data_IF_703044761488
#
_entry.id   IF_703044761488
#
_cell.length_a   1.000
_cell.length_b   1.000
_cell.length_c   1.000
_cell.angle_alpha   90.00
_cell.angle_beta   90.00
_cell.angle_gamma   90.00
#
_symmetry.space_group_name_H-M   'P 1'
#
loop_
_entity.id
_entity.type
_entity.pdbx_description
1 polymer ?
#
# COMPACT_ATOMS: atom_id res chain seq x y z
N UNK A 1 -33.64 5.63 -2.87
CA UNK A 1 -33.57 4.52 -3.01
C UNK A 1 -34.86 3.97 -3.68
N UNK A 2 -36.08 4.51 -3.49
CA UNK A 2 -37.06 4.29 -4.19
C UNK A 2 -37.17 4.56 -5.70
N UNK A 3 -36.22 4.91 -6.80
CA UNK A 3 -36.37 5.33 -7.53
C UNK A 3 -35.15 4.01 -7.95
N UNK A 4 -35.02 3.08 -7.20
CA UNK A 4 -33.66 2.02 -8.05
C UNK A 4 -34.64 0.80 -7.68
N UNK A 5 -34.73 0.06 -8.32
CA UNK A 5 -35.09 -1.42 -8.04
C UNK A 5 -33.83 -2.62 -8.36
N UNK A 6 -33.88 -2.82 -6.89
CA UNK A 6 -32.75 -3.68 -7.26
C UNK A 6 -32.69 -4.53 -7.99
N UNK A 7 -31.26 -4.92 -8.19
CA UNK A 7 -30.76 -6.78 -9.64
C UNK A 7 -30.41 -7.53 -8.86
N UNK A 8 -31.38 -8.84 -8.08
CA UNK A 8 -30.36 -10.01 -8.08
C UNK A 8 -29.47 -10.18 -8.56
N UNK A 9 -28.49 -10.76 -7.97
CA UNK A 9 -27.70 -11.90 -8.35
C UNK A 9 -27.88 -13.31 -9.58
N UNK A 10 -27.59 -13.03 -10.59
CA UNK A 10 -27.70 -14.28 -11.47
C UNK A 10 -26.54 -15.12 -11.57
N UNK A 11 -26.76 -16.16 -10.61
CA UNK A 11 -26.64 -17.29 -10.40
C UNK A 11 -26.58 -18.25 -11.15
N UNK A 12 -26.05 -19.24 -11.91
CA UNK A 12 -26.25 -20.90 -12.42
C UNK A 12 -27.20 -21.20 -11.82
N UNK A 13 -28.06 -21.89 -11.93
CA UNK A 13 -29.23 -22.90 -11.97
C UNK A 13 -28.35 -24.37 -11.24
N UNK A 14 -28.36 -24.29 -9.95
CA UNK A 14 -27.88 -25.67 -9.07
C UNK A 14 -25.86 -25.27 -8.93
N UNK A 15 -26.31 -23.74 -8.46
CA UNK A 15 -24.47 -22.99 -8.16
C UNK A 15 -23.90 -24.21 -7.40
N UNK A 16 -22.92 -24.18 -7.66
CA UNK A 16 -22.02 -25.27 -6.57
C UNK A 16 -21.66 -25.23 -5.14
N UNK A 17 -21.25 -23.52 -5.14
CA UNK A 17 -20.65 -22.95 -4.10
C UNK A 17 -21.25 -21.39 -3.57
N UNK A 18 -22.85 -21.54 -3.49
CA UNK A 18 -23.78 -20.47 -2.88
C UNK A 18 -22.84 -20.10 -1.83
N UNK A 19 -23.16 -18.66 -1.55
CA UNK A 19 -22.68 -18.22 -0.62
C UNK A 19 -24.17 -17.82 0.13
N UNK A 20 -24.67 -18.33 1.41
CA UNK A 20 -25.95 -18.72 2.74
C UNK A 20 -26.25 -16.72 2.55
N UNK A 21 -26.30 -15.84 1.54
CA UNK A 21 -26.53 -14.60 2.39
C UNK A 21 -27.89 -14.33 3.36
N UNK A 22 -28.56 -15.28 2.83
CA UNK A 22 -29.99 -15.19 3.99
C UNK A 22 -29.71 -14.77 4.86
N UNK A 23 -28.83 -15.60 5.99
CA UNK A 23 -28.47 -15.28 7.27
C UNK A 23 -27.65 -13.05 7.61
N UNK A 24 -27.66 -12.73 6.29
CA UNK A 24 -27.11 -11.96 6.20
C UNK A 24 -27.59 -10.94 5.46
N UNK A 25 -29.23 -10.85 5.41
CA UNK A 25 -30.06 -10.31 4.57
C UNK A 25 -29.68 -8.87 4.12
N UNK A 26 -28.36 -7.61 5.02
CA UNK A 26 -27.97 -6.45 5.07
C UNK A 26 -27.13 -6.72 3.35
N UNK A 27 -26.21 -7.68 3.35
CA UNK A 27 -24.93 -7.76 2.21
C UNK A 27 -25.61 -7.96 1.18
N UNK A 28 -26.82 -8.88 0.53
CA UNK A 28 -27.36 -9.38 -0.28
C UNK A 28 -28.36 -7.90 -0.92
N UNK A 29 -28.87 -7.40 -0.06
CA UNK A 29 -29.65 -6.14 -0.46
C UNK A 29 -28.61 -5.32 -0.77
N UNK A 30 -27.71 -4.79 -0.30
CA UNK A 30 -26.97 -3.58 -0.93
C UNK A 30 -26.03 -4.40 -1.81
N UNK A 31 -25.79 -5.29 -2.16
CA UNK A 31 -25.11 -5.93 -3.74
C UNK A 31 -26.15 -5.91 -4.31
N UNK A 32 -27.30 -6.11 -4.14
CA UNK A 32 -28.81 -5.92 -5.63
C UNK A 32 -28.57 -4.53 -5.53
N UNK A 33 -28.58 -3.67 -4.74
CA UNK A 33 -28.68 -1.94 -5.26
C UNK A 33 -27.26 -1.65 -5.59
N UNK A 34 -26.22 -1.95 -5.26
CA UNK A 34 -25.03 -2.02 -6.09
C UNK A 34 -24.98 -2.19 -7.90
N UNK A 35 -25.78 -3.18 -7.74
CA UNK A 35 -25.92 -3.96 -9.09
C UNK A 35 -26.94 -3.09 -10.19
N UNK A 36 -27.79 -2.66 -9.75
CA UNK A 36 -28.89 -1.66 -10.07
C UNK A 36 -28.32 -0.31 -10.65
N UNK A 37 -27.35 0.22 -9.28
CA UNK A 37 -26.27 1.23 -9.61
C UNK A 37 -25.66 1.02 -11.15
N UNK A 38 -25.05 0.12 -10.85
CA UNK A 38 -23.92 -0.22 -11.65
C UNK A 38 -24.44 -0.29 -13.35
N UNK A 39 -25.46 -1.31 -13.37
CA UNK A 39 -25.99 -0.95 -14.34
C UNK A 39 -26.55 0.21 -15.25
N UNK A 40 -27.30 1.28 -14.22
CA UNK A 40 -27.36 2.35 -14.67
C UNK A 40 -26.31 3.58 -14.76
N UNK A 41 -25.36 2.99 -14.99
CA UNK A 41 -23.79 3.62 -14.71
C UNK A 41 -23.43 4.96 -13.46
N UNK A 42 -24.61 4.75 -12.59
CA UNK A 42 -24.79 6.06 -11.95
C UNK A 42 -23.24 6.26 -11.18
N UNK A 43 -23.08 7.44 -10.60
CA UNK A 43 -22.13 8.41 -10.04
C UNK A 43 -22.37 9.23 -9.38
N UNK A 44 -22.45 8.78 -8.04
CA UNK A 44 -23.72 9.80 -6.72
C UNK A 44 -22.68 9.41 -5.55
N UNK A 45 -23.38 10.46 -4.57
CA UNK A 45 -22.91 10.50 -2.98
C UNK A 45 -23.67 9.24 -2.81
N UNK A 46 -24.62 8.80 -2.85
CA UNK A 46 -25.07 7.65 -2.23
C UNK A 46 -24.85 6.40 -2.67
N UNK A 47 -24.19 6.54 -3.72
CA UNK A 47 -22.97 5.40 -4.56
C UNK A 47 -21.88 5.09 -3.96
N UNK A 48 -21.26 6.21 -3.29
CA UNK A 48 -20.20 5.83 -2.44
C UNK A 48 -20.43 5.76 -0.95
N UNK A 49 -21.56 6.26 -0.61
CA UNK A 49 -22.02 5.80 0.60
C UNK A 49 -22.37 4.10 1.02
N UNK A 50 -22.91 3.67 -0.35
CA UNK A 50 -22.88 2.06 -0.51
C UNK A 50 -22.43 0.93 -0.42
N UNK A 51 -21.12 1.63 -1.38
CA UNK A 51 -20.00 1.44 -1.45
C UNK A 51 -18.93 1.01 -0.40
N UNK A 52 -18.99 1.85 0.68
CA UNK A 52 -18.54 1.90 2.15
C UNK A 52 -19.05 0.76 2.61
N UNK A 53 -20.30 0.76 2.55
CA UNK A 53 -20.82 -0.16 3.16
C UNK A 53 -21.05 -1.59 2.95
N UNK A 54 -21.04 -1.72 2.24
CA UNK A 54 -20.31 -2.87 0.67
C UNK A 54 -18.83 -3.38 1.31
N UNK A 55 -17.78 -2.58 1.03
CA UNK A 55 -16.63 -2.42 1.81
C UNK A 55 -16.40 -3.08 3.16
N UNK A 56 -17.44 -2.41 3.91
CA UNK A 56 -17.13 -3.27 5.85
C UNK A 56 -17.26 -4.28 5.68
N UNK A 57 -18.09 -5.08 4.86
CA UNK A 57 -19.24 -6.34 4.78
C UNK A 57 -17.68 -6.91 4.34
N UNK A 58 -17.39 -6.69 3.11
CA UNK A 58 -16.73 -7.49 2.51
C UNK A 58 -15.44 -6.40 1.75
N UNK A 59 -14.20 -6.45 2.79
CA UNK A 59 -13.24 -6.03 2.35
C UNK A 59 -12.27 -6.08 0.45
N UNK A 60 -12.64 -7.38 0.41
CA UNK A 60 -11.66 -8.09 -0.81
C UNK A 60 -12.82 -7.52 -2.07
N UNK A 61 -13.77 -7.08 -2.16
CA UNK A 61 -14.95 -7.11 -3.28
C UNK A 61 -14.21 -5.98 -4.46
N UNK A 62 -13.08 -6.67 -5.11
CA UNK A 62 -12.54 -5.72 -6.28
C UNK A 62 -12.95 -4.65 -7.14
N UNK A 63 -14.45 -5.42 -7.29
CA UNK A 63 -15.57 -4.98 -8.10
C UNK A 63 -16.45 -3.29 -7.70
N UNK A 64 -16.38 -3.31 -6.21
CA UNK A 64 -16.73 -2.39 -5.68
C UNK A 64 -15.91 -1.37 -5.38
N UNK A 65 -14.53 -2.35 -5.17
CA UNK A 65 -13.41 -1.02 -5.02
C UNK A 65 -13.44 0.03 -6.48
N UNK A 66 -13.10 -0.95 -7.46
CA UNK A 66 -12.80 0.13 -8.76
C UNK A 66 -14.33 1.10 -9.12
N UNK A 67 -15.50 0.46 -8.55
CA UNK A 67 -16.28 0.95 -8.92
C UNK A 67 -16.93 2.46 -7.98
N UNK A 68 -15.87 2.36 -7.07
CA UNK A 68 -15.78 3.46 -5.75
C UNK A 68 -14.84 4.39 -6.49
N UNK A 69 -13.82 4.08 -6.74
CA UNK A 69 -12.70 4.76 -7.15
C UNK A 69 -13.05 5.82 -8.29
N UNK A 70 -14.06 5.03 -9.91
CA UNK A 70 -14.26 5.45 -10.52
C UNK A 70 -15.78 6.82 -10.15
N UNK A 71 -16.14 6.38 -9.59
CA UNK A 71 -16.91 7.59 -8.55
C UNK A 71 -16.66 8.54 -8.17
N UNK A 72 -15.58 8.38 -7.30
CA UNK A 72 -14.74 9.75 -6.93
C UNK A 72 -14.62 9.99 -7.35
N UNK A 73 -13.32 9.74 -8.51
CA UNK A 73 -12.75 10.66 -9.47
C UNK A 73 -13.51 11.33 -10.71
N UNK A 74 -14.76 10.54 -11.00
CA UNK A 74 -15.95 11.50 -11.94
C UNK A 74 -16.62 12.26 -10.92
N UNK A 75 -16.54 11.90 -10.07
CA UNK A 75 -17.51 13.23 -9.09
C UNK A 75 -16.69 14.26 -8.48
N UNK A 76 -14.82 14.22 -9.10
CA UNK A 76 -14.03 15.38 -8.66
C UNK A 76 -14.60 15.28 -6.87
N UNK A 77 -14.92 14.35 -6.12
CA UNK A 77 -14.75 14.37 -5.16
C UNK A 77 -13.71 14.55 -4.22
N UNK A 78 -13.61 14.91 -2.87
CA UNK A 78 -12.42 15.73 -2.19
C UNK A 78 -11.83 14.05 -1.65
N UNK A 79 -10.60 14.19 -2.00
CA UNK A 79 -9.75 12.69 -2.36
C UNK A 79 -9.11 12.72 -1.14
N UNK A 80 -8.71 13.94 -0.38
CA UNK A 80 -8.51 13.82 1.09
C UNK A 80 -8.98 12.89 2.00
N UNK A 81 -10.44 13.15 2.21
CA UNK A 81 -11.78 12.86 2.89
C UNK A 81 -11.39 11.23 2.72
N UNK A 82 -11.32 10.30 1.31
CA UNK A 82 -10.63 9.07 1.05
C UNK A 82 -10.04 8.38 2.13
N UNK A 83 -8.95 9.25 1.75
CA UNK A 83 -7.31 8.96 2.68
C UNK A 83 -7.97 8.95 3.84
N UNK A 84 -8.62 9.63 4.70
CA UNK A 84 -8.88 9.75 6.20
C UNK A 84 -9.73 8.39 6.31
N UNK A 85 -10.71 7.90 5.32
CA UNK A 85 -11.56 6.87 5.54
C UNK A 85 -10.66 5.38 5.43
N UNK A 86 -9.44 5.35 4.62
CA UNK A 86 -8.91 4.55 4.15
C UNK A 86 -7.75 4.51 5.58
N UNK A 87 -7.67 5.52 6.39
CA UNK A 87 -6.81 5.50 7.55
C UNK A 87 -7.28 4.77 8.91
N UNK A 88 -8.60 4.20 8.18
CA UNK A 88 -9.22 3.86 9.43
C UNK A 88 -9.64 2.22 9.29
N UNK A 89 -9.79 1.99 8.03
CA UNK A 89 -10.09 0.71 7.11
C UNK A 89 -8.68 0.01 7.60
N UNK A 90 -7.53 0.24 6.86
CA UNK A 90 -6.64 0.00 7.51
C UNK A 90 -6.54 -0.52 8.84
N UNK A 91 -6.85 -0.28 9.67
CA UNK A 91 -6.69 -0.92 10.93
C UNK A 91 -6.96 -2.10 11.47
N UNK A 92 -8.32 -2.22 10.16
CA UNK A 92 -9.52 -3.57 10.89
C UNK A 92 -8.64 -4.62 9.77
N UNK A 93 -8.42 -4.20 8.24
CA UNK A 93 -8.38 -4.38 7.22
C UNK A 93 -7.07 -4.89 6.58
N UNK A 94 -5.73 -4.54 7.25
CA UNK A 94 -4.21 -4.47 6.88
C UNK A 94 -4.03 -5.68 6.00
N UNK A 95 -4.44 -7.14 5.90
CA UNK A 95 -4.17 -8.09 4.84
C UNK A 95 -5.36 -7.84 3.57
N UNK A 96 -5.63 -6.64 3.46
CA UNK A 96 -6.85 -6.74 1.98
C UNK A 96 -6.09 -5.97 0.98
N UNK A 97 -5.21 -6.64 0.26
CA UNK A 97 -4.80 -6.18 -1.12
C UNK A 97 -5.43 -5.16 -2.17
N UNK A 98 -6.70 -4.90 -1.91
CA UNK A 98 -7.69 -3.97 -2.30
C UNK A 98 -7.87 -2.41 -1.76
N UNK A 99 -7.18 -2.70 -0.09
CA UNK A 99 -7.11 -1.19 0.61
C UNK A 99 -6.19 -0.65 -0.14
N UNK A 100 -4.71 -1.22 0.07
CA UNK A 100 -3.23 -1.08 -0.22
C UNK A 100 -3.70 -0.49 -1.95
N UNK A 101 -3.81 -0.96 -2.78
CA UNK A 101 -4.24 -0.73 -4.24
C UNK A 101 -4.97 0.25 -4.18
N UNK A 102 -6.29 0.43 -3.71
CA UNK A 102 -7.29 1.72 -3.21
C UNK A 102 -6.52 2.57 -2.90
N UNK A 103 -5.62 2.76 -1.83
CA UNK A 103 -4.96 3.77 -1.84
C UNK A 103 -3.91 4.94 -2.50
N UNK A 104 -3.36 3.84 -3.11
CA UNK A 104 -2.61 3.72 -4.33
C UNK A 104 -3.04 4.37 -5.57
N UNK A 105 -4.60 3.69 -5.70
CA UNK A 105 -5.19 4.68 -6.79
C UNK A 105 -5.49 6.62 -6.31
N UNK A 106 -5.81 6.30 -5.48
CA UNK A 106 -6.40 7.91 -4.31
C UNK A 106 -4.72 8.92 -4.63
N UNK A 107 -3.72 8.33 -3.89
CA UNK A 107 -2.59 9.46 -3.97
C UNK A 107 -2.16 9.44 -5.29
N UNK A 108 -2.25 8.69 -6.22
CA UNK A 108 -2.05 8.78 -7.76
C UNK A 108 -2.51 9.82 -8.12
N UNK A 109 -3.69 10.00 -8.43
CA UNK A 109 -5.09 11.16 -8.67
C UNK A 109 -4.72 12.02 -7.90
N UNK A 110 -4.45 12.35 -6.51
CA UNK A 110 -3.90 13.44 -5.89
C UNK A 110 -2.60 13.85 -5.92
N UNK A 111 -1.61 12.76 -6.69
CA UNK A 111 0.07 13.43 -6.95
C UNK A 111 0.49 14.14 -5.68
N UNK A 112 0.10 13.55 -4.67
CA UNK A 112 0.63 13.87 -3.33
C UNK A 112 0.85 13.10 -2.32
N UNK A 113 2.96 12.64 -2.26
CA UNK A 113 2.86 11.80 -1.19
C UNK A 113 3.08 12.00 0.55
N UNK A 114 3.07 13.55 0.39
CA UNK A 114 3.27 14.11 1.77
C UNK A 114 2.73 12.94 2.99
N UNK A 115 2.02 12.19 3.05
CA UNK A 115 1.35 11.51 4.15
C UNK A 115 1.73 10.56 4.77
N UNK A 116 2.44 9.45 2.77
CA UNK A 116 2.32 8.44 2.61
C UNK A 116 3.61 7.50 3.59
N UNK A 117 4.43 8.37 3.51
CA UNK A 117 5.89 7.45 4.75
C UNK A 117 5.79 7.79 6.01
N UNK A 118 4.71 8.74 6.95
CA UNK A 118 4.29 8.68 7.82
C UNK A 118 3.28 7.42 8.52
N UNK A 119 2.16 7.32 7.39
CA UNK A 119 1.21 6.32 7.19
C UNK A 119 1.84 4.89 7.41
N UNK A 120 2.81 4.73 6.33
CA UNK A 120 3.21 3.16 6.10
C UNK A 120 4.21 3.24 7.61
N UNK A 121 4.63 3.92 8.15
CA UNK A 121 5.39 3.90 9.01
C UNK A 121 4.56 3.27 10.74
N UNK A 122 3.15 4.39 10.72
CA UNK A 122 2.36 3.65 11.50
C UNK A 122 1.70 2.18 11.50
N UNK A 123 1.44 2.23 9.89
CA UNK A 123 1.00 1.02 9.74
C UNK A 123 1.79 -0.63 10.23
N UNK A 124 3.07 -0.18 9.74
CA UNK A 124 4.41 -1.37 9.89
C UNK A 124 4.43 -1.05 11.65
N UNK A 125 4.07 0.15 12.64
CA UNK A 125 3.88 -0.14 13.87
C UNK A 125 3.11 -1.19 14.75
N UNK A 126 2.08 -1.41 13.90
CA UNK A 126 0.75 -2.29 14.23
C UNK A 126 1.28 -3.82 13.48
N UNK A 127 1.46 -4.08 12.26
CA UNK A 127 2.41 -5.29 11.76
C UNK A 127 3.77 -4.90 11.25
N UNK A 128 4.68 -5.04 11.58
CA UNK A 128 6.30 -4.67 11.36
C UNK A 128 7.00 -5.56 9.83
N UNK A 129 5.80 -6.36 9.46
CA UNK A 129 6.44 -8.02 8.82
C UNK A 129 5.43 -7.83 7.54
N UNK A 130 4.39 -6.80 7.51
CA UNK A 130 3.04 -6.65 6.60
C UNK A 130 4.04 -6.75 5.66
N UNK A 131 3.88 -7.30 4.59
CA UNK A 131 4.19 -7.36 3.01
C UNK A 131 3.91 -6.19 2.56
N UNK A 132 2.21 -6.13 2.33
CA UNK A 132 1.42 -4.97 1.45
C UNK A 132 2.13 -3.41 1.83
N UNK A 133 2.35 -3.50 3.02
CA UNK A 133 2.77 -2.20 3.66
C UNK A 133 4.09 -1.69 3.34
N UNK A 134 5.29 -3.09 3.22
CA UNK A 134 6.44 -2.85 2.24
C UNK A 134 6.38 -2.63 1.06
N UNK A 135 5.93 -3.23 0.30
CA UNK A 135 5.64 -3.25 -1.26
C UNK A 135 5.13 -1.75 -1.69
N UNK A 136 3.96 -1.39 -0.66
CA UNK A 136 3.24 -0.26 -1.09
C UNK A 136 4.51 1.35 -0.58
N UNK A 137 5.16 1.08 0.47
CA UNK A 137 6.12 1.93 0.94
C UNK A 137 7.82 2.10 -0.38
N UNK A 138 7.80 0.84 -0.56
CA UNK A 138 8.26 1.26 -1.70
C UNK A 138 8.71 1.89 -3.10
N UNK A 139 7.23 1.46 -3.61
CA UNK A 139 6.04 1.94 -4.83
C UNK A 139 6.50 3.55 -4.43
N UNK A 140 6.04 4.21 -2.99
CA UNK A 140 5.94 5.28 -3.32
C UNK A 140 7.04 5.98 -3.25
N UNK A 141 8.30 5.57 -2.95
CA UNK A 141 9.46 6.04 -2.75
C UNK A 141 9.93 6.38 -4.37
N UNK A 142 10.15 4.80 -5.25
CA UNK A 142 10.27 4.78 -6.24
C UNK A 142 9.43 5.82 -7.29
N UNK A 143 8.24 6.15 -7.21
CA UNK A 143 7.11 6.69 -8.19
C UNK A 143 7.63 8.55 -7.73
N UNK A 144 7.00 8.73 -6.25
CA UNK A 144 7.69 10.22 -5.76
C UNK A 144 9.20 10.86 -6.04
N UNK A 145 10.00 9.87 -5.58
CA UNK A 145 11.59 10.66 -5.54
C UNK A 145 12.32 9.17 -6.08
N UNK A 146 12.11 9.17 -7.39
CA UNK A 146 12.82 8.35 -8.47
C UNK A 146 14.15 8.16 -9.04
N UNK A 147 15.13 7.40 -8.92
CA UNK A 147 16.71 7.94 -9.33
C UNK A 147 16.83 9.06 -10.97
N UNK A 148 17.77 9.45 -10.58
CA UNK A 148 17.94 10.35 -12.01
C UNK A 148 18.14 9.32 -12.88
N UNK A 149 17.63 9.52 -14.41
CA UNK A 149 18.00 8.77 -15.95
C UNK A 149 18.89 8.66 -15.82
N UNK A 150 19.78 9.32 -15.61
CA UNK A 150 21.55 8.65 -15.92
C UNK A 150 22.20 8.02 -14.91
N UNK A 151 21.67 7.35 -14.17
CA UNK A 151 22.36 6.13 -13.41
C UNK A 151 22.48 5.19 -13.54
N UNK A 152 23.50 4.95 -15.29
CA UNK A 152 23.64 4.15 -15.72
C UNK A 152 25.42 4.12 -14.52
N UNK A 153 25.73 2.52 -14.23
CA UNK A 153 26.96 2.24 -13.38
C UNK A 153 28.11 3.14 -13.97
N UNK A 154 28.40 4.10 -15.21
CA UNK A 154 28.85 4.98 -14.88
C UNK A 154 30.03 5.58 -14.71
N UNK A 155 30.92 5.26 -13.43
CA UNK A 155 31.63 6.12 -12.67
C UNK A 155 31.85 7.69 -13.69
N UNK A 156 30.84 8.73 -12.79
CA UNK A 156 31.67 10.25 -12.96
C UNK A 156 30.14 10.59 -13.25
N UNK A 157 28.78 10.12 -13.82
CA UNK A 157 27.77 11.67 -13.75
C UNK A 157 27.39 12.40 -12.36
N UNK A 158 27.81 13.44 -11.97
CA UNK A 158 27.72 14.07 -11.11
C UNK A 158 26.01 15.04 -11.64
N UNK A 159 25.29 14.40 -11.66
CA UNK A 159 24.03 14.64 -11.47
C UNK A 159 23.23 14.73 -10.40
N UNK A 160 23.79 15.61 -9.53
CA UNK A 160 23.07 15.85 -8.16
C UNK A 160 21.69 15.67 -7.89
N UNK A 161 21.18 14.54 -7.17
CA UNK A 161 19.76 14.90 -6.81
C UNK A 161 19.70 15.94 -6.28
N UNK A 162 17.79 16.25 -6.33
CA UNK A 162 17.50 17.15 -5.36
C UNK A 162 18.33 17.21 -3.68
N UNK A 163 17.79 18.00 -3.05
CA UNK A 163 18.04 18.25 -1.94
C UNK A 163 16.94 17.78 -1.32
N UNK A 164 15.79 17.75 -1.81
CA UNK A 164 14.85 17.10 -0.83
C UNK A 164 14.68 15.95 -1.26
N UNK A 165 14.85 14.57 -2.27
CA UNK A 165 14.82 13.88 -2.56
C UNK A 165 16.09 12.86 -1.63
N UNK A 166 17.24 13.70 -1.32
CA UNK A 166 18.47 12.78 -0.72
C UNK A 166 17.71 13.09 0.66
N UNK A 167 17.16 13.94 1.31
CA UNK A 167 16.92 13.89 2.52
C UNK A 167 15.40 13.03 3.02
N UNK A 168 14.94 12.39 1.82
CA UNK A 168 13.99 11.04 2.36
C UNK A 168 14.58 9.99 1.79
N UNK A 169 15.57 10.24 0.69
CA UNK A 169 16.15 8.90 0.94
C UNK A 169 17.55 8.55 2.27
N UNK A 170 17.58 9.91 2.96
CA UNK A 170 18.99 9.39 3.66
C UNK A 170 17.61 9.17 5.19
N UNK A 171 16.49 9.57 5.29
CA UNK A 171 15.58 9.24 6.29
C UNK A 171 15.33 7.95 6.44
N UNK A 172 15.04 7.42 4.71
CA UNK A 172 14.80 5.42 5.13
C UNK A 172 15.77 4.74 5.45
N UNK A 173 17.31 4.93 5.51
CA UNK A 173 18.19 4.33 5.46
C UNK A 173 17.90 4.56 7.49
N UNK A 174 17.77 5.42 7.70
CA UNK A 174 17.66 6.11 9.28
C UNK A 174 16.34 5.18 9.64
N UNK A 175 15.37 5.09 9.08
CA UNK A 175 14.28 4.38 9.63
C UNK A 175 14.36 3.05 9.67
N UNK A 176 15.13 2.32 8.45
CA UNK A 176 15.28 0.87 8.49
C UNK A 176 16.21 0.70 9.58
N UNK A 177 17.17 1.34 10.25
CA UNK A 177 18.15 1.00 11.38
C UNK A 177 17.50 1.28 12.39
N UNK A 178 16.02 2.34 12.96
CA UNK A 178 15.39 2.34 13.94
C UNK A 178 14.60 0.92 14.17
N UNK A 179 14.32 0.58 13.15
CA UNK A 179 13.80 -1.22 12.83
C UNK A 179 14.43 -2.37 12.82
N UNK A 180 15.64 -2.02 12.75
CA UNK A 180 16.57 -3.23 13.17
C UNK A 180 17.25 -3.28 14.21
N UNK A 181 16.93 -2.14 15.34
CA UNK A 181 17.58 -1.66 16.86
C UNK A 181 16.20 -2.71 17.32
N UNK A 182 14.82 -2.16 17.51
CA UNK A 182 14.40 -2.90 17.70
C UNK A 182 13.69 -4.18 17.78
N UNK A 183 14.01 -4.82 16.34
CA UNK A 183 14.20 -6.46 16.32
C UNK A 183 15.26 -6.21 15.43
N UNK A 184 16.27 -6.98 15.53
CA UNK A 184 17.38 -7.28 14.52
C UNK A 184 17.19 -8.37 13.72
N UNK A 185 15.99 -9.23 14.38
CA UNK A 185 16.12 -10.57 12.89
C UNK A 185 14.65 -9.89 11.67
N UNK A 186 14.27 -8.70 12.22
CA UNK A 186 13.57 -8.48 10.87
C UNK A 186 13.68 -8.67 9.64
N UNK A 187 13.49 -9.61 8.90
CA UNK A 187 14.14 -9.85 7.63
C UNK A 187 13.34 -8.75 6.43
N UNK A 188 12.14 -8.10 7.16
CA UNK A 188 11.75 -6.88 5.99
C UNK A 188 12.45 -5.62 6.13
N UNK A 189 13.06 -5.40 7.60
CA UNK A 189 13.96 -4.00 7.66
C UNK A 189 15.34 -4.30 6.84
N UNK A 190 15.73 -5.55 7.22
CA UNK A 190 17.17 -5.69 6.24
C UNK A 190 16.47 -5.71 4.76
N UNK A 191 15.12 -6.39 4.28
CA UNK A 191 15.29 -6.39 2.66
C UNK A 191 15.27 -4.94 2.47
N UNK A 192 14.12 -4.31 3.20
CA UNK A 192 14.45 -2.28 3.33
C UNK A 192 15.70 -1.60 3.29
N UNK A 193 16.55 -1.90 3.87
CA UNK A 193 17.88 -1.67 3.98
C UNK A 193 18.31 -1.39 2.54
N UNK A 194 18.30 -3.22 1.96
CA UNK A 194 19.12 -3.43 1.21
C UNK A 194 18.48 -3.10 -0.12
N UNK A 195 17.12 -2.89 -0.41
CA UNK A 195 16.31 -1.70 -1.51
C UNK A 195 17.08 -0.41 -1.21
N UNK A 196 17.34 0.24 -0.66
CA UNK A 196 17.45 1.80 0.01
C UNK A 196 18.79 1.79 -0.83
N UNK A 197 19.93 0.86 0.10
CA UNK A 197 21.37 1.01 -0.24
C UNK A 197 21.78 0.45 -1.46
N UNK A 198 20.80 -0.24 -2.20
CA UNK A 198 21.42 -1.13 -3.60
C UNK A 198 20.57 -1.20 -4.53
N UNK A 199 19.10 -1.50 -4.57
CA UNK A 199 18.85 -1.83 -5.39
C UNK A 199 17.70 -0.38 -5.99
N UNK A 200 17.43 0.27 -5.14
CA UNK A 200 16.87 1.35 -5.44
C UNK A 200 17.79 2.97 -6.37
N UNK A 201 18.79 2.19 -6.57
CA UNK A 201 19.93 3.14 -7.24
C UNK A 201 20.39 4.34 -6.42
N UNK A 202 19.75 4.38 -5.39
CA UNK A 202 19.66 5.88 -4.37
C UNK A 202 21.08 5.48 -3.18
N UNK A 203 21.49 4.22 -2.99
CA UNK A 203 22.52 4.57 -1.63
C UNK A 203 23.86 5.16 -2.39
N UNK A 204 23.86 4.89 -3.69
CA UNK A 204 25.38 5.57 -4.29
C UNK A 204 26.44 4.05 -3.78
N UNK A 205 28.12 4.32 -3.70
CA UNK A 205 29.01 3.82 -3.46
C UNK A 205 29.40 3.85 -1.81
N UNK A 206 28.15 2.69 -1.44
CA UNK A 206 28.61 2.69 0.01
C UNK A 206 28.06 1.26 0.50
N UNK A 207 29.16 0.58 -0.14
CA UNK A 207 29.30 -0.99 0.05
C UNK A 207 30.54 -0.95 1.62
N UNK A 208 30.98 -0.15 1.34
CA UNK A 208 31.78 -0.35 2.55
C UNK A 208 31.33 -0.03 4.16
N UNK A 209 30.64 0.78 3.89
CA UNK A 209 29.45 1.05 5.05
C UNK A 209 28.99 0.09 4.99
N UNK A 210 28.10 -0.32 4.06
CA UNK A 210 27.31 -1.43 5.00
C UNK A 210 27.84 -3.11 5.35
N UNK A 211 28.96 -3.42 4.31
CA UNK A 211 29.67 -4.25 5.31
C UNK A 211 29.54 -4.44 6.71
N UNK A 212 30.34 -3.01 6.86
CA UNK A 212 30.34 -2.74 8.29
C UNK A 212 29.60 -2.83 9.71
N UNK A 213 28.52 -2.07 9.16
CA UNK A 213 27.43 -2.13 9.32
C UNK A 213 26.60 -3.62 9.58
N UNK A 214 26.44 -4.53 8.56
CA UNK A 214 26.49 -5.83 8.77
C UNK A 214 27.42 -6.91 9.62
N UNK A 215 28.30 -6.32 9.56
CA UNK A 215 29.61 -6.91 10.44
C UNK A 215 29.08 -6.74 11.81
N UNK A 216 28.91 -5.34 12.60
CA UNK A 216 28.75 -5.00 13.54
C UNK A 216 27.53 -5.62 14.16
N UNK A 217 26.25 -5.70 13.31
CA UNK A 217 25.33 -6.00 13.98
C UNK A 217 25.18 -7.90 13.99
N UNK A 218 26.29 -8.74 13.17
CA UNK A 218 26.20 -10.10 13.30
C UNK A 218 27.11 -10.26 14.71
N UNK A 219 27.84 -9.45 15.32
CA UNK A 219 28.47 -9.49 16.48
C UNK A 219 28.00 -9.15 17.45
N UNK A 220 26.51 -8.72 17.17
CA UNK A 220 25.49 -8.71 17.87
C UNK A 220 24.85 -10.03 18.11
N UNK A 221 24.44 -10.28 17.08
CA UNK A 221 23.54 -11.47 16.80
C UNK A 221 23.86 -12.44 15.90
N UNK A 222 25.61 -13.45 16.15
CA UNK A 222 25.93 -14.46 14.80
C UNK A 222 25.01 -15.03 14.28
N UNK A 223 23.98 -15.67 14.81
CA UNK A 223 23.04 -16.34 14.54
C UNK A 223 21.89 -16.26 13.76
N UNK A 224 21.80 -14.84 13.32
CA UNK A 224 20.55 -14.53 12.52
C UNK A 224 21.03 -13.88 11.23
N UNK A 225 19.86 -15.33 10.75
CA UNK A 225 20.16 -15.28 9.06
C UNK A 225 19.61 -14.71 8.27
N UNK A 226 19.15 -12.75 8.73
CA UNK A 226 18.86 -11.84 7.81
C UNK A 226 20.26 -11.03 8.08
N UNK A 227 20.76 -10.78 8.93
CA UNK A 227 22.09 -10.51 8.59
C UNK A 227 22.96 -10.81 8.06
N UNK A 228 23.10 -12.02 7.98
CA UNK A 228 24.26 -12.98 6.92
C UNK A 228 23.87 -12.97 5.59
N UNK A 229 22.38 -13.32 5.21
CA UNK A 229 22.00 -13.16 3.88
C UNK A 229 22.06 -11.45 3.33
N UNK A 230 21.83 -10.34 4.19
CA UNK A 230 22.22 -9.02 3.97
C UNK A 230 23.86 -9.02 3.69
N UNK A 231 24.57 -9.55 4.36
CA UNK A 231 26.44 -9.62 4.16
C UNK A 231 26.23 -10.30 3.01
N UNK A 232 25.94 -11.52 1.96
CA UNK A 232 26.00 -12.45 0.88
C UNK A 232 25.50 -11.13 -0.49
N UNK A 233 24.47 -11.05 -0.13
CA UNK A 233 23.55 -10.45 -1.32
C UNK A 233 24.34 -8.99 -2.04
#
# INVERSE_FOLDING_TARGET
WQDVVPVPQDDAPNALVPIAYHEYCAYRDAMDMFRALVAKQEKSQRTLDLTKEIIQMNPGHYTVWKYRADTLLQMQANLSEELELLDQLVKHHLKSYQVWQHRRTIVLALNDPSRELEFTAKALALDAKNYHTWAYRQWVLMHFWPAPASSSCAAGSTETRSPAAREVWDGEIAYADKLLQEDLRNNSAWSHRFFVAFESGMGGDCAEREIRYAKEKLAISPNNPSAWNYLRG
#
